data_IF_690104081560
#
_entry.id   IF_690104081560
#
_cell.length_a   1.000
_cell.length_b   1.000
_cell.length_c   1.000
_cell.angle_alpha   90.00
_cell.angle_beta   90.00
_cell.angle_gamma   90.00
#
_symmetry.space_group_name_H-M   'P 1'
#
loop_
_entity.id
_entity.type
_entity.pdbx_description
1 polymer ?
#
# COMPACT_ATOMS: atom_id res chain seq x y z
N UNK A 1 5.46 8.39 -0.69
CA UNK A 1 4.34 6.80 -1.27
C UNK A 1 4.32 7.51 -3.04
N UNK A 2 3.35 8.49 -3.32
CA UNK A 2 2.77 8.51 -5.01
C UNK A 2 4.15 8.17 -5.34
N UNK A 3 4.96 9.78 -5.40
CA UNK A 3 6.13 9.50 -6.37
C UNK A 3 7.29 8.89 -6.59
N UNK A 4 7.11 7.65 -5.81
CA UNK A 4 8.06 6.43 -5.44
C UNK A 4 7.54 5.28 -6.06
N UNK A 5 6.03 5.18 -6.39
CA UNK A 5 5.19 4.16 -6.45
C UNK A 5 5.74 2.40 -6.44
N UNK A 6 6.60 3.03 -5.27
CA UNK A 6 7.06 1.40 -4.67
C UNK A 6 6.17 0.45 -4.22
N UNK A 7 6.26 -0.74 -4.81
CA UNK A 7 4.59 -2.24 -4.51
C UNK A 7 5.48 -2.52 -3.28
N UNK A 8 4.45 -2.66 -1.85
CA UNK A 8 4.62 -2.96 -0.75
C UNK A 8 5.11 -2.04 0.25
N UNK A 9 5.49 -1.19 -0.32
CA UNK A 9 6.27 0.28 0.78
C UNK A 9 5.02 0.93 1.45
N UNK A 10 3.97 0.76 1.53
CA UNK A 10 2.84 1.10 2.12
C UNK A 10 2.73 1.26 3.43
N UNK A 11 3.51 0.45 4.64
CA UNK A 11 3.35 0.28 5.83
C UNK A 11 4.57 0.92 5.76
N UNK A 12 5.94 0.68 4.96
CA UNK A 12 6.94 1.64 5.46
C UNK A 12 6.35 3.06 5.51
N UNK A 13 5.69 3.55 4.63
CA UNK A 13 5.43 5.24 4.44
C UNK A 13 4.30 5.53 5.49
N UNK A 14 3.45 4.21 6.38
CA UNK A 14 2.74 4.48 7.40
C UNK A 14 3.52 5.13 9.08
N UNK A 15 4.66 3.53 8.38
CA UNK A 15 5.56 4.03 9.99
C UNK A 15 6.10 6.02 10.28
N UNK A 16 6.97 5.83 8.68
CA UNK A 16 7.70 6.91 8.41
C UNK A 16 6.95 8.52 8.38
N UNK A 17 5.94 8.08 8.44
CA UNK A 17 4.97 9.57 8.16
C UNK A 17 4.76 9.70 9.59
N UNK A 18 4.16 8.78 10.35
CA UNK A 18 3.66 8.81 12.07
C UNK A 18 5.04 9.10 12.80
N UNK A 19 6.10 8.35 12.30
CA UNK A 19 7.21 9.05 13.57
C UNK A 19 7.57 10.36 13.28
N UNK A 20 8.08 10.83 11.68
CA UNK A 20 8.02 12.07 12.04
C UNK A 20 6.92 13.19 12.71
N UNK A 21 5.76 13.37 12.03
CA UNK A 21 4.66 13.89 12.81
C UNK A 21 4.91 13.94 14.24
N UNK A 22 5.06 12.36 15.07
CA UNK A 22 5.17 12.68 16.44
C UNK A 22 6.38 12.88 17.10
N UNK A 23 7.53 12.87 16.47
CA UNK A 23 8.90 13.36 16.62
C UNK A 23 8.50 15.26 16.81
N UNK A 24 7.77 15.64 16.48
CA UNK A 24 7.22 17.47 16.50
C UNK A 24 6.56 17.43 17.96
N UNK A 25 6.29 16.78 18.64
CA UNK A 25 5.52 16.45 20.12
C UNK A 25 4.72 16.23 19.67
N UNK A 26 3.85 16.15 20.90
CA UNK A 26 2.33 15.46 21.44
C UNK A 26 1.20 15.64 21.05
N UNK A 27 1.36 17.32 20.30
CA UNK A 27 -0.08 17.66 19.41
C UNK A 27 -0.03 17.24 17.89
N UNK A 28 1.31 17.25 17.59
CA UNK A 28 1.83 16.51 16.13
C UNK A 28 1.49 15.03 16.35
N UNK A 29 1.52 14.50 17.60
CA UNK A 29 1.18 13.44 17.69
C UNK A 29 -0.31 13.02 17.74
N UNK A 30 -0.77 13.48 18.46
CA UNK A 30 -2.59 13.59 18.24
C UNK A 30 -3.08 13.61 17.16
N UNK A 31 -2.80 14.95 16.46
CA UNK A 31 -3.54 14.95 14.91
C UNK A 31 -3.10 13.79 13.85
N UNK A 32 -1.81 13.35 13.85
CA UNK A 32 -0.88 11.91 13.07
C UNK A 32 -2.06 10.89 13.26
N UNK A 33 -2.49 10.93 14.49
CA UNK A 33 -2.95 9.52 14.91
C UNK A 33 -4.88 9.44 14.60
N UNK A 34 -5.30 10.57 14.57
CA UNK A 34 -6.19 10.80 14.11
C UNK A 34 -6.75 10.74 12.86
N UNK A 35 -5.73 11.41 11.90
CA UNK A 35 -5.04 11.59 10.39
C UNK A 35 -4.95 10.26 10.05
N UNK A 36 -4.73 9.38 10.62
CA UNK A 36 -4.09 7.81 10.54
C UNK A 36 -5.51 7.05 10.18
N UNK A 37 -6.11 6.97 11.80
CA UNK A 37 -7.88 5.94 11.92
C UNK A 37 -8.89 7.09 10.98
N UNK A 38 -9.16 8.12 10.51
CA UNK A 38 -9.84 8.94 9.16
C UNK A 38 -9.54 7.87 8.00
N UNK A 39 -8.02 7.96 7.79
CA UNK A 39 -7.35 7.43 6.25
C UNK A 39 -7.69 5.94 6.17
N UNK A 40 -7.74 5.19 7.56
CA UNK A 40 -8.23 3.91 7.88
C UNK A 40 -9.92 2.98 7.33
N UNK A 41 -10.71 3.99 8.09
CA UNK A 41 -11.73 4.06 8.05
C UNK A 41 -12.38 4.24 6.65
N UNK A 42 -12.04 5.45 5.86
CA UNK A 42 -12.00 5.44 4.51
C UNK A 42 -11.84 4.17 4.04
N UNK A 43 -10.85 4.15 3.57
CA UNK A 43 -9.65 2.82 3.10
C UNK A 43 -11.02 1.70 3.61
N UNK A 44 -11.27 1.03 4.62
CA UNK A 44 -12.14 0.19 5.09
C UNK A 44 -13.88 0.08 4.53
N UNK A 45 -14.61 1.56 4.58
CA UNK A 45 -15.65 1.43 4.13
C UNK A 45 -16.08 2.46 2.93
N UNK A 46 -15.36 3.17 2.38
CA UNK A 46 -15.19 3.64 0.95
C UNK A 46 -14.72 2.64 -0.18
N UNK A 47 -13.08 2.28 0.44
CA UNK A 47 -12.65 1.59 -0.98
C UNK A 47 -12.84 0.01 -0.82
N UNK A 48 -13.35 -0.90 0.79
CA UNK A 48 -13.53 -2.21 0.25
C UNK A 48 -12.45 -3.00 0.43
N UNK A 49 -11.08 -2.04 1.31
CA UNK A 49 -9.76 -2.71 2.03
C UNK A 49 -10.09 -3.81 2.69
N UNK A 50 -9.83 -4.82 3.20
CA UNK A 50 -9.67 -5.99 3.79
C UNK A 50 -9.39 -5.49 4.86
N UNK A 51 -9.97 -5.61 6.81
CA UNK A 51 -9.67 -6.10 7.37
C UNK A 51 -8.35 -5.45 8.22
N UNK A 52 -7.63 -6.97 7.49
CA UNK A 52 -6.64 -7.08 7.70
C UNK A 52 -5.37 -6.40 7.65
N UNK A 53 -5.84 -6.17 6.41
CA UNK A 53 -5.08 -4.45 5.72
C UNK A 53 -4.81 -3.68 6.30
N UNK A 54 -6.11 -2.64 6.65
CA UNK A 54 -6.08 -1.46 7.78
C UNK A 54 -5.49 -2.08 8.76
N UNK A 55 -5.76 -3.31 9.67
CA UNK A 55 -4.94 -3.58 10.84
C UNK A 55 -3.52 -3.63 10.75
N UNK A 56 -2.86 -3.52 9.74
CA UNK A 56 -1.48 -4.02 9.73
C UNK A 56 -0.84 -2.37 9.30
N UNK A 57 -2.33 -1.50 8.44
CA UNK A 57 -1.97 -0.09 8.63
C UNK A 57 -1.94 0.23 9.91
N UNK A 58 -2.85 0.54 10.63
CA UNK A 58 -2.71 0.65 12.30
C UNK A 58 -1.45 0.53 12.79
N UNK A 59 -1.19 -1.19 12.79
CA UNK A 59 0.06 -1.47 13.52
C UNK A 59 1.21 -0.55 13.05
N UNK A 60 1.66 -0.48 11.58
CA UNK A 60 2.86 0.17 11.44
C UNK A 60 2.28 2.06 11.66
N UNK A 61 1.28 2.48 11.77
CA UNK A 61 1.02 3.88 12.03
C UNK A 61 1.05 3.92 13.67
N UNK A 62 0.72 3.03 14.67
CA UNK A 62 1.25 3.11 15.85
C UNK A 62 2.54 2.72 16.17
N UNK A 63 3.12 2.09 15.47
CA UNK A 63 4.92 1.92 15.64
C UNK A 63 5.39 3.03 15.75
N UNK A 64 5.17 3.74 14.18
CA UNK A 64 5.73 5.29 14.65
C UNK A 64 5.41 6.51 15.32
N UNK A 65 4.00 6.44 15.65
CA UNK A 65 3.89 6.93 16.47
C UNK A 65 5.07 6.99 17.83
N UNK A 66 4.75 5.74 18.30
CA UNK A 66 6.03 5.14 19.83
C UNK A 66 6.93 5.60 19.35
N UNK A 67 7.66 5.45 18.30
CA UNK A 67 8.90 5.62 18.10
C UNK A 67 9.05 7.45 18.13
N UNK A 68 8.56 7.58 17.22
CA UNK A 68 8.87 9.14 16.98
C UNK A 68 8.91 9.87 18.87
N UNK A 69 7.54 9.89 19.50
CA UNK A 69 7.10 10.04 20.86
C UNK A 69 8.81 10.08 21.50
N UNK A 70 9.19 8.70 21.69
CA UNK A 70 10.30 8.09 22.22
C UNK A 70 11.81 8.93 21.63
N UNK A 71 11.56 9.63 20.54
CA UNK A 71 12.59 10.43 20.14
C UNK A 71 13.51 9.33 19.27
N UNK A 72 13.21 8.73 19.04
CA UNK A 72 13.89 7.70 18.19
C UNK A 72 14.06 7.84 16.68
N UNK A 73 15.40 8.01 15.72
CA UNK A 73 15.35 8.06 14.58
C UNK A 73 14.47 7.27 13.75
N UNK A 74 13.32 7.66 12.91
CA UNK A 74 12.39 7.04 12.24
C UNK A 74 12.85 6.42 11.52
N UNK A 75 14.09 6.17 10.89
CA UNK A 75 14.65 5.25 9.94
C UNK A 75 14.48 4.03 10.76
N UNK A 76 14.88 3.84 12.54
CA UNK A 76 15.37 2.38 12.79
C UNK A 76 13.80 2.22 13.36
N UNK A 77 13.14 3.14 13.33
CA UNK A 77 11.34 2.61 13.67
C UNK A 77 10.57 1.68 12.44
N UNK A 78 11.24 1.95 11.41
CA UNK A 78 10.77 0.99 9.99
C UNK A 78 11.26 0.05 10.03
N UNK A 79 12.56 -0.20 10.78
CA UNK A 79 13.00 -1.58 10.69
C UNK A 79 13.13 -2.20 11.39
N UNK A 80 12.86 -1.89 13.02
CA UNK A 80 11.83 -2.64 14.26
C UNK A 80 10.43 -3.20 13.33
N UNK A 81 10.00 -2.41 13.39
CA UNK A 81 8.11 -2.99 12.62
C UNK A 81 8.56 -3.94 11.60
N UNK A 82 9.31 -4.07 11.04
CA UNK A 82 9.40 -5.15 10.19
C UNK A 82 8.44 -5.22 9.18
N UNK A 83 8.00 -3.42 8.33
CA UNK A 83 7.45 -2.90 7.73
C UNK A 83 8.16 -2.70 6.12
N UNK A 84 9.63 -3.50 5.88
CA UNK A 84 10.37 -3.21 4.91
C UNK A 84 10.55 -4.17 3.91
N UNK A 85 9.84 -4.26 2.68
CA UNK A 85 9.75 -5.38 1.93
C UNK A 85 11.19 -5.68 1.37
N UNK A 86 11.64 -7.28 1.39
CA UNK A 86 12.82 -6.94 1.03
C UNK A 86 13.37 -6.98 -0.54
N UNK A 87 14.16 -6.36 -0.23
CA UNK A 87 14.84 -5.38 -1.80
C UNK A 87 14.57 -3.62 -1.85
N UNK A 88 13.69 -3.37 -0.68
CA UNK A 88 13.54 -1.88 -0.22
C UNK A 88 14.92 -1.52 0.64
N UNK A 89 15.18 -2.36 1.61
CA UNK A 89 16.78 -1.66 1.95
C UNK A 89 17.60 -1.31 0.73
N UNK A 90 17.97 -2.52 -0.02
CA UNK A 90 19.36 -1.83 -0.74
C UNK A 90 19.36 -0.86 -1.82
N UNK A 91 17.64 -0.01 -1.62
CA UNK A 91 17.78 1.13 -3.00
C UNK A 91 17.33 2.24 -1.80
N UNK A 92 17.02 1.92 -0.80
CA UNK A 92 16.35 3.05 -0.40
C UNK A 92 17.51 3.83 0.96
N UNK A 93 18.46 2.73 1.35
CA UNK A 93 19.41 2.82 2.13
C UNK A 93 20.18 3.82 1.26
N UNK A 94 20.71 3.94 -0.34
CA UNK A 94 21.33 4.47 -0.65
C UNK A 94 20.47 6.40 -0.74
N UNK A 95 19.76 6.45 -1.18
CA UNK A 95 19.30 7.80 -1.31
C UNK A 95 18.60 7.96 -0.10
N UNK A 96 18.55 7.77 0.75
CA UNK A 96 17.68 8.45 1.94
C UNK A 96 18.84 8.55 3.12
N UNK A 97 20.32 7.96 3.20
CA UNK A 97 21.80 8.56 3.39
C UNK A 97 21.78 9.75 3.38
N UNK A 98 21.64 10.18 2.14
CA UNK A 98 22.55 11.63 1.62
C UNK A 98 21.57 12.45 2.41
N UNK A 99 20.21 12.69 3.18
CA UNK A 99 19.95 13.53 3.90
C UNK A 99 20.07 13.63 4.95
N UNK A 100 20.82 12.43 5.42
CA UNK A 100 20.91 12.36 6.87
C UNK A 100 22.57 11.98 7.60
N UNK A 101 23.35 12.54 8.06
CA UNK A 101 24.45 12.06 8.16
C UNK A 101 25.03 10.90 8.79
N UNK A 102 26.11 10.05 8.26
CA UNK A 102 25.92 8.22 8.23
C UNK A 102 26.09 7.91 9.16
N UNK A 103 24.93 6.58 9.39
CA UNK A 103 25.11 6.08 10.40
C UNK A 103 25.75 4.98 9.33
N UNK A 104 26.90 4.51 9.64
CA UNK A 104 27.92 2.92 9.12
C UNK A 104 27.25 2.16 10.41
N UNK A 105 26.79 1.63 9.98
CA UNK A 105 26.22 0.24 11.05
C UNK A 105 25.37 -0.96 11.11
N UNK A 106 24.48 -0.50 9.79
CA UNK A 106 23.33 -1.61 10.24
C UNK A 106 23.45 -3.19 9.69
N UNK A 107 24.83 -3.38 9.98
CA UNK A 107 24.62 -5.29 9.81
C UNK A 107 25.40 -5.75 10.93
N UNK A 108 25.57 -5.52 11.70
CA UNK A 108 25.85 -6.06 13.34
C UNK A 108 25.86 -5.66 14.50
N UNK A 109 25.03 -6.79 14.72
CA UNK A 109 24.98 -7.31 15.87
C UNK A 109 23.95 -6.33 17.39
N UNK A 110 23.12 -7.36 18.42
CA UNK A 110 22.50 -6.54 19.38
C UNK A 110 23.65 -6.72 20.45
N UNK A 111 23.47 -5.95 21.08
CA UNK A 111 23.12 -5.44 22.86
C UNK A 111 22.61 -4.36 23.26
N UNK A 112 21.97 -4.82 24.23
CA UNK A 112 21.13 -3.88 25.19
C UNK A 112 22.27 -3.45 26.25
N UNK A 113 22.36 -1.82 26.57
CA UNK A 113 22.27 -1.55 27.67
C UNK A 113 21.40 0.00 28.21
N UNK A 114 21.23 0.34 29.41
CA UNK A 114 19.97 0.96 30.03
C UNK A 114 20.12 2.50 30.16
N UNK A 115 19.35 3.24 29.70
CA UNK A 115 19.43 4.73 30.02
C UNK A 115 19.08 5.07 31.65
N UNK A 116 19.15 5.27 32.40
CA UNK A 116 18.70 5.36 33.55
C UNK A 116 18.46 6.95 33.42
N UNK A 117 17.28 7.68 33.78
CA UNK A 117 16.53 8.57 34.74
C UNK A 117 17.15 10.47 33.55
N UNK A 118 15.96 10.90 34.02
CA UNK A 118 15.64 12.53 33.78
C UNK A 118 14.59 12.68 33.99
N UNK A 119 14.27 13.44 35.16
CA UNK A 119 12.59 14.10 35.99
C UNK A 119 12.73 15.41 35.22
N UNK A 120 11.36 15.24 35.54
CA UNK A 120 10.52 16.84 36.05
C UNK A 120 10.63 18.09 35.08
N UNK A 121 9.71 18.74 34.82
CA UNK A 121 8.83 19.77 34.62
C UNK A 121 7.65 19.73 34.53
N UNK A 122 6.68 20.93 34.48
CA UNK A 122 5.13 20.90 35.35
C UNK A 122 4.78 21.30 34.58
N UNK A 123 3.13 21.30 34.24
CA UNK A 123 2.18 21.24 33.58
C UNK A 123 1.72 22.59 33.92
N UNK A 124 1.56 23.75 32.98
CA UNK A 124 1.06 24.64 33.08
C UNK A 124 -0.35 24.85 31.82
N UNK A 125 -1.80 25.06 32.66
CA UNK A 125 -3.20 24.44 32.34
C UNK A 125 -3.05 25.84 31.00
N UNK A 126 -3.07 25.75 29.93
CA UNK A 126 -3.25 26.63 28.96
C UNK A 126 -4.10 25.74 27.65
N UNK A 127 -4.78 25.02 27.31
CA UNK A 127 -5.24 23.82 26.37
C UNK A 127 -6.09 23.91 25.58
N UNK A 128 -6.90 24.32 26.03
CA UNK A 128 -8.52 23.68 25.72
C UNK A 128 -9.05 24.86 24.61
N UNK A 129 -9.06 26.08 24.71
CA UNK A 129 -9.63 27.15 23.70
C UNK A 129 -8.37 27.04 22.32
N UNK A 130 -7.88 26.66 22.34
CA UNK A 130 -6.98 27.21 21.34
C UNK A 130 -7.31 25.60 20.47
N UNK A 131 -7.65 24.46 20.99
CA UNK A 131 -7.50 23.28 19.77
C UNK A 131 -9.05 23.44 19.24
N UNK A 132 -9.90 23.85 19.43
CA UNK A 132 -10.93 23.77 18.90
C UNK A 132 -10.98 24.64 17.78
N UNK A 133 -10.31 25.53 17.79
CA UNK A 133 -10.02 26.89 16.28
C UNK A 133 -8.65 25.78 15.16
N UNK A 134 -8.10 25.10 15.71
CA UNK A 134 -6.89 24.12 14.59
C UNK A 134 -8.08 23.16 14.07
N UNK A 135 -8.59 22.39 14.90
CA UNK A 135 -9.52 21.33 14.46
C UNK A 135 -10.70 21.81 13.41
N UNK A 136 -11.42 23.09 13.51
CA UNK A 136 -12.17 23.50 12.47
C UNK A 136 -11.08 24.36 11.03
N UNK A 137 -10.30 24.26 11.17
CA UNK A 137 -9.81 25.06 9.69
C UNK A 137 -9.00 23.73 9.17
N UNK A 138 -8.46 22.07 9.89
CA UNK A 138 -7.79 21.27 9.39
C UNK A 138 -9.34 20.89 8.52
N UNK A 139 -10.56 21.04 9.40
CA UNK A 139 -11.58 20.60 8.31
C UNK A 139 -12.00 21.06 7.41
N UNK A 140 -12.21 22.39 7.61
CA UNK A 140 -12.20 23.38 6.07
C UNK A 140 -11.26 23.84 5.62
N UNK A 141 -10.16 22.79 5.48
CA UNK A 141 -8.93 22.87 4.71
C UNK A 141 -9.44 21.40 3.45
N UNK A 142 -9.66 20.48 4.42
CA UNK A 142 -10.04 19.27 3.63
C UNK A 142 -11.24 19.11 2.51
N UNK A 143 -12.08 20.43 2.85
CA UNK A 143 -13.12 20.86 1.83
C UNK A 143 -12.90 21.63 0.56
N UNK A 144 -12.23 22.36 1.12
CA UNK A 144 -11.61 23.44 -0.07
C UNK A 144 -10.62 22.77 -1.32
N UNK A 145 -9.20 21.70 -0.93
CA UNK A 145 -8.78 20.88 -1.79
C UNK A 145 -10.20 20.30 -2.99
N UNK A 146 -10.72 20.87 -3.88
CA UNK A 146 -10.93 20.03 -4.80
C UNK A 146 -9.85 19.29 -4.95
N UNK A 147 -10.69 17.78 -5.10
CA UNK A 147 -10.21 16.53 -4.84
C UNK A 147 -9.84 16.73 -6.63
N UNK A 148 -8.38 16.80 -7.10
CA UNK A 148 -8.11 16.06 -8.27
C UNK A 148 -7.92 14.61 -8.23
N UNK A 149 -8.95 14.37 -8.71
CA UNK A 149 -9.33 13.06 -8.65
C UNK A 149 -7.84 12.08 -9.53
N UNK A 150 -7.32 11.97 -8.64
CA UNK A 150 -6.07 11.38 -8.58
C UNK A 150 -6.19 9.78 -9.19
N UNK A 151 -5.44 9.26 -10.32
CA UNK A 151 -5.69 8.18 -10.80
C UNK A 151 -4.20 7.69 -10.32
N UNK A 152 -4.57 7.09 -8.75
CA UNK A 152 -3.56 5.83 -8.46
C UNK A 152 -3.39 4.99 -8.62
N UNK A 153 -2.24 4.51 -8.48
CA UNK A 153 -2.81 3.07 -8.69
C UNK A 153 -3.39 1.82 -7.87
N UNK A 154 -4.46 1.13 -8.72
CA UNK A 154 -5.37 0.55 -8.04
C UNK A 154 -5.22 -1.00 -8.03
N UNK A 155 -5.11 -1.67 -6.37
CA UNK A 155 -5.28 -3.39 -6.89
C UNK A 155 -6.23 -3.79 -6.66
N UNK A 156 -6.40 -4.65 -7.74
CA UNK A 156 -7.58 -5.34 -8.42
C UNK A 156 -7.41 -6.95 -7.94
N UNK A 157 -8.49 -7.90 -7.67
CA UNK A 157 -8.46 -8.66 -7.63
C UNK A 157 -9.10 -9.84 -8.24
N UNK A 158 -8.69 -10.79 -9.06
CA UNK A 158 -9.20 -11.56 -10.34
C UNK A 158 -8.95 -13.07 -9.90
N UNK A 159 -10.05 -13.38 -10.14
CA UNK A 159 -10.33 -15.14 -10.04
C UNK A 159 -10.80 -15.47 -11.11
N UNK A 160 -10.14 -17.02 -11.12
CA UNK A 160 -11.37 -17.38 -12.77
C UNK A 160 -10.46 -19.07 -13.02
N UNK A 161 -10.54 -19.40 -14.34
CA UNK A 161 -9.67 -21.11 -14.56
C UNK A 161 -9.30 -20.77 -16.03
N UNK A 162 -9.21 -21.71 -15.98
CA UNK A 162 -7.96 -22.01 -17.49
C UNK A 162 -8.69 -23.38 -18.27
N UNK A 163 -8.94 -23.82 -19.40
CA UNK A 163 -9.37 -24.99 -19.81
C UNK A 163 -7.78 -25.63 -19.70
N UNK A 164 -7.78 -26.93 -18.58
CA UNK A 164 -6.67 -28.11 -18.52
C UNK A 164 -6.99 -28.63 -19.69
N UNK A 165 -6.01 -29.02 -21.09
CA UNK A 165 -6.22 -30.09 -21.65
C UNK A 165 -6.18 -31.00 -21.34
N UNK A 166 -7.02 -32.58 -21.65
CA UNK A 166 -7.07 -33.43 -20.60
C UNK A 166 -5.87 -34.42 -21.03
N UNK A 167 -4.77 -34.06 -20.68
CA UNK A 167 -3.48 -35.04 -20.61
C UNK A 167 -3.58 -34.79 -19.21
N UNK A 168 -4.12 -35.62 -18.56
CA UNK A 168 -3.39 -36.37 -17.07
C UNK A 168 -2.00 -36.73 -17.45
N UNK A 169 -1.67 -35.85 -16.38
CA UNK A 169 0.09 -36.21 -16.22
C UNK A 169 1.15 -35.15 -16.14
N UNK A 170 1.39 -34.01 -16.01
CA UNK A 170 2.03 -32.80 -15.61
C UNK A 170 1.40 -31.68 -15.01
N UNK A 171 2.10 -31.80 -13.68
CA UNK A 171 1.35 -31.21 -12.49
C UNK A 171 2.43 -30.26 -12.51
N UNK A 172 2.72 -28.98 -13.18
CA UNK A 172 3.70 -27.70 -13.34
C UNK A 172 3.56 -26.98 -14.85
N UNK A 173 2.56 -26.75 -15.61
CA UNK A 173 2.02 -26.17 -16.39
C UNK A 173 1.37 -24.75 -15.65
N UNK A 174 1.99 -23.88 -15.68
CA UNK A 174 1.98 -22.60 -14.83
C UNK A 174 1.17 -21.81 -16.43
N UNK A 175 0.42 -21.29 -15.87
CA UNK A 175 0.20 -20.08 -17.47
C UNK A 175 0.20 -18.61 -16.76
N UNK A 176 1.12 -17.53 -17.60
CA UNK A 176 1.20 -16.13 -17.47
C UNK A 176 0.16 -15.96 -17.96
N UNK A 177 -0.64 -14.65 -16.71
CA UNK A 177 -1.89 -14.06 -16.78
C UNK A 177 -1.47 -12.88 -16.64
N UNK A 178 -1.65 -11.90 -18.16
CA UNK A 178 -1.02 -10.61 -18.60
C UNK A 178 -2.96 -9.90 -18.03
N UNK A 179 -2.36 -8.84 -17.85
CA UNK A 179 -3.37 -8.04 -18.29
C UNK A 179 -3.75 -6.67 -19.55
N UNK A 180 -4.30 -6.41 -20.04
CA UNK A 180 -4.22 -5.54 -21.58
C UNK A 180 -5.08 -4.78 -21.60
N UNK A 181 -5.05 -3.66 -22.03
CA UNK A 181 -5.89 -2.19 -22.30
C UNK A 181 -6.61 -2.65 -23.78
N UNK A 182 -8.07 -2.69 -23.60
CA UNK A 182 -8.50 -2.75 -24.45
C UNK A 182 -8.04 -1.92 -25.42
N UNK A 183 -8.19 -0.31 -25.59
CA UNK A 183 -7.99 0.55 -25.41
C UNK A 183 -6.67 0.73 -26.43
N UNK A 184 -5.48 0.69 -26.16
CA UNK A 184 -3.90 0.51 -26.44
C UNK A 184 -3.42 -1.05 -27.07
N UNK A 185 -3.94 -1.60 -26.63
CA UNK A 185 -3.44 -2.98 -26.54
C UNK A 185 -2.12 -3.35 -25.43
N UNK A 186 -1.78 -2.44 -24.69
CA UNK A 186 -0.71 -2.48 -24.13
C UNK A 186 -1.20 -3.43 -23.02
N UNK A 187 -0.21 -4.42 -22.49
CA UNK A 187 0.48 -5.21 -22.02
C UNK A 187 1.18 -5.20 -20.61
N UNK A 188 0.18 -5.06 -19.29
CA UNK A 188 0.49 -4.57 -17.78
C UNK A 188 1.52 -6.13 -17.42
N UNK A 189 1.58 -5.69 -16.02
CA UNK A 189 2.28 -6.57 -15.11
C UNK A 189 1.94 -7.97 -15.53
N UNK A 190 2.74 -9.52 -15.87
CA UNK A 190 2.37 -10.28 -15.66
C UNK A 190 2.32 -11.43 -14.28
N UNK A 191 1.66 -12.48 -14.21
CA UNK A 191 1.09 -13.00 -13.00
C UNK A 191 1.31 -14.69 -13.56
N UNK A 192 2.46 -15.81 -12.77
CA UNK A 192 2.14 -17.08 -12.72
C UNK A 192 0.96 -17.43 -12.22
N UNK A 193 -0.26 -18.48 -12.66
CA UNK A 193 -0.84 -18.52 -12.47
C UNK A 193 -1.63 -20.06 -12.47
N UNK A 194 -1.88 -20.47 -11.32
CA UNK A 194 -2.44 -22.35 -11.53
C UNK A 194 -3.39 -22.32 -12.38
N UNK A 195 -4.35 -23.02 -12.91
CA UNK A 195 -5.41 -23.30 -13.44
C UNK A 195 -6.69 -22.49 -13.01
N UNK A 196 -6.94 -23.05 -11.98
CA UNK A 196 -7.73 -22.38 -10.84
C UNK A 196 -7.11 -21.07 -10.18
N UNK A 197 -7.20 -20.14 -10.39
CA UNK A 197 -6.87 -19.09 -9.91
C UNK A 197 -7.44 -17.95 -9.01
N UNK A 198 -6.84 -17.31 -8.55
CA UNK A 198 -7.55 -16.13 -7.57
C UNK A 198 -6.03 -15.57 -7.47
N UNK A 199 -5.70 -14.28 -7.90
CA UNK A 199 -4.58 -13.45 -7.66
C UNK A 199 -4.46 -11.69 -7.36
N UNK A 200 -3.93 -11.03 -7.51
CA UNK A 200 -3.84 -9.45 -7.11
C UNK A 200 -3.39 -9.00 -8.31
N UNK A 201 -3.50 -8.00 -8.80
CA UNK A 201 -2.87 -7.17 -10.14
C UNK A 201 -2.95 -5.87 -9.69
N UNK A 202 -2.27 -4.48 -9.93
CA UNK A 202 -2.07 -3.54 -10.02
C UNK A 202 -2.59 -3.23 -11.63
N UNK A 203 -3.18 -2.06 -11.19
CA UNK A 203 -3.87 -1.58 -12.59
C UNK A 203 -4.29 0.48 -12.29
N UNK A 204 -3.40 1.31 -13.77
CA UNK A 204 -3.39 2.46 -13.40
C UNK A 204 -4.90 3.17 -13.73
N UNK A 205 -5.93 3.11 -12.41
CA UNK A 205 -6.86 3.40 -12.66
C UNK A 205 -7.05 4.95 -12.88
N UNK A 206 -7.85 5.89 -13.74
CA UNK A 206 -8.24 6.91 -13.50
C UNK A 206 -9.66 6.94 -13.33
N UNK A 207 -10.13 8.72 -12.72
CA UNK A 207 -11.50 8.77 -12.39
C UNK A 207 -12.74 8.13 -13.83
N UNK A 208 -12.01 8.23 -14.78
CA UNK A 208 -12.62 8.00 -16.25
C UNK A 208 -12.62 6.51 -15.84
N UNK A 209 -13.63 5.22 -15.95
CA UNK A 209 -13.58 3.97 -16.61
C UNK A 209 -13.16 3.84 -17.22
N UNK A 210 -11.89 2.48 -17.54
CA UNK A 210 -10.94 1.66 -18.43
C UNK A 210 -11.26 0.27 -18.95
N UNK A 211 -11.43 0.19 -20.21
CA UNK A 211 -11.57 -0.86 -20.26
C UNK A 211 -10.57 -2.35 -20.06
N UNK A 212 -10.55 -3.37 -19.69
CA UNK A 212 -9.22 -4.31 -19.71
C UNK A 212 -9.70 -5.33 -20.39
N UNK A 213 -8.80 -6.39 -20.89
CA UNK A 213 -9.47 -8.10 -21.09
C UNK A 213 -8.39 -8.63 -19.91
N UNK A 214 -7.94 -9.63 -19.91
CA UNK A 214 -7.12 -10.62 -19.19
C UNK A 214 -6.93 -11.97 -20.12
N UNK A 215 -5.19 -12.52 -20.25
CA UNK A 215 -4.67 -13.06 -21.43
C UNK A 215 -3.68 -13.96 -20.75
N UNK A 216 -4.12 -15.08 -20.56
CA UNK A 216 -3.28 -16.39 -20.09
C UNK A 216 -2.87 -16.81 -20.80
N UNK A 217 -1.05 -17.20 -21.17
CA UNK A 217 -0.27 -18.12 -22.08
C UNK A 217 0.49 -19.02 -20.81
N UNK A 218 -0.08 -20.10 -21.68
CA UNK A 218 0.55 -21.66 -21.22
C UNK A 218 1.73 -22.00 -21.87
N UNK A 219 2.46 -22.65 -20.70
CA UNK A 219 3.71 -23.20 -21.24
C UNK A 219 3.34 -24.21 -22.95
N UNK A 220 2.33 -24.55 -23.11
CA UNK A 220 2.35 -25.25 -24.22
C UNK A 220 2.13 -24.54 -25.56
N UNK A 221 1.69 -23.37 -24.93
CA UNK A 221 1.68 -21.69 -26.25
C UNK A 221 0.39 -21.38 -26.98
N UNK A 222 -1.03 -21.75 -25.84
CA UNK A 222 -2.27 -21.63 -25.82
C UNK A 222 -2.49 -20.63 -25.17
N UNK A 223 -3.31 -19.54 -25.66
CA UNK A 223 -3.49 -18.65 -25.33
C UNK A 223 -5.22 -18.45 -24.69
N UNK A 224 -5.45 -18.02 -23.43
CA UNK A 224 -6.75 -17.62 -23.16
C UNK A 224 -7.47 -16.30 -23.01
N UNK A 225 -8.16 -15.55 -22.87
CA UNK A 225 -9.00 -14.48 -23.18
C UNK A 225 -10.31 -14.31 -22.20
N UNK A 226 -10.56 -13.51 -21.29
CA UNK A 226 -11.22 -13.14 -20.64
C UNK A 226 -12.11 -12.06 -21.26
N UNK A 227 -13.44 -12.25 -20.91
CA UNK A 227 -14.52 -10.87 -21.51
C UNK A 227 -13.69 -9.52 -20.61
N UNK A 228 -14.07 -8.55 -21.25
CA UNK A 228 -13.67 -7.07 -21.58
C UNK A 228 -14.34 -6.65 -19.73
N UNK A 229 -13.44 -6.24 -18.63
CA UNK A 229 -13.79 -5.62 -17.51
C UNK A 229 -13.50 -4.29 -17.76
N UNK A 230 -14.23 -3.70 -17.26
CA UNK A 230 -14.34 -2.00 -16.75
C UNK A 230 -13.71 -1.49 -15.28
N UNK A 231 -12.17 -0.99 -15.29
CA UNK A 231 -11.95 -0.40 -14.18
C UNK A 231 -12.15 0.81 -14.04
N UNK A 232 -12.15 1.46 -12.77
CA UNK A 232 -12.18 2.71 -12.07
C UNK A 232 -12.00 2.74 -11.02
N UNK A 233 -10.94 3.91 -10.44
CA UNK A 233 -11.03 4.36 -9.18
C UNK A 233 -12.20 4.90 -8.56
N UNK A 234 -13.45 5.11 -9.07
CA UNK A 234 -14.55 5.28 -8.01
C UNK A 234 -14.91 4.22 -7.15
N UNK A 235 -15.17 4.39 -6.06
CA UNK A 235 -16.03 3.03 -5.14
C UNK A 235 -17.23 2.25 -5.87
N UNK A 236 -17.51 2.87 -6.59
CA UNK A 236 -19.09 2.48 -7.19
C UNK A 236 -18.26 0.93 -8.46
N UNK A 237 -17.42 0.79 -8.67
CA UNK A 237 -16.67 -0.25 -9.06
C UNK A 237 -16.72 -1.40 -8.54
N UNK A 238 -16.49 -2.62 -9.41
CA UNK A 238 -16.09 -3.77 -7.75
C UNK A 238 -14.04 -3.45 -8.35
N UNK A 239 -13.44 -4.04 -7.46
CA UNK A 239 -12.35 -4.44 -7.15
C UNK A 239 -12.15 -5.95 -7.30
N UNK A 240 -13.33 -6.63 -7.14
CA UNK A 240 -12.98 -8.06 -7.81
C UNK A 240 -13.63 -8.71 -8.66
N UNK A 241 -13.09 -9.26 -9.44
CA UNK A 241 -13.22 -9.25 -11.02
C UNK A 241 -13.30 -11.62 -10.84
N UNK A 242 -14.37 -11.77 -11.18
CA UNK A 242 -14.30 -13.00 -11.90
C UNK A 242 -14.40 -13.31 -13.43
N UNK A 243 -13.25 -13.96 -13.77
CA UNK A 243 -13.30 -13.67 -15.29
C UNK A 243 -14.04 -15.51 -15.55
N UNK A 244 -14.17 -15.92 -14.86
CA UNK A 244 -14.97 -17.57 -15.19
C UNK A 244 -14.03 -18.42 -15.83
N UNK A 245 -14.19 -19.13 -16.62
CA UNK A 245 -13.68 -19.83 -17.61
C UNK A 245 -12.92 -19.19 -18.63
N UNK A 246 -11.61 -19.30 -19.08
CA UNK A 246 -11.02 -17.96 -19.89
C UNK A 246 -11.16 -19.25 -21.46
N UNK A 247 -11.52 -17.87 -22.45
CA UNK A 247 -11.63 -18.57 -23.49
C UNK A 247 -10.42 -18.70 -24.41
N UNK A 248 -10.49 -19.65 -25.44
CA UNK A 248 -8.89 -20.29 -26.12
C UNK A 248 -9.17 -19.16 -27.57
N UNK A 249 -8.41 -18.40 -27.04
CA UNK A 249 -8.13 -17.29 -28.18
C UNK A 249 -7.57 -17.43 -29.39
N UNK A 250 -8.19 -18.44 -30.50
CA UNK A 250 -7.46 -18.95 -31.44
C UNK A 250 -6.90 -17.41 -33.07
N UNK A 251 -5.20 -17.17 -32.57
CA UNK A 251 -5.50 -16.28 -33.85
C UNK A 251 -5.89 -15.99 -35.14
#
# INVERSE_FOLDING_TARGET
MQAKNWIGADKFYHCMAMCEAASLGEKAAAIAGIAGEVRELNQHYRHGDPKEECDADRAANAAGLRAGRAGQACAAAVEYARVIPKGLCDRVHAEWISRWKPLRGCCKFVRQEPCRGAQGMPEENRGVQQMKTVLAILLGALMATRCTSFGGDMIVRVSGSVPISGSAGKSGEQCELGMVSAETGEQSSTRNIPADFSTTMLVVAGPQPKHYYFVAECGDGRKFRSDTVTVSSRSSYSRNFNLGTLVENVP
#
